data_IF_018790371050
#
_entry.id   IF_018790371050
#
_cell.length_a   1.000
_cell.length_b   1.000
_cell.length_c   1.000
_cell.angle_alpha   90.00
_cell.angle_beta   90.00
_cell.angle_gamma   90.00
#
_symmetry.space_group_name_H-M   'P 1'
#
loop_
_entity.id
_entity.type
_entity.pdbx_description
1 polymer ?
#
# COMPACT_ATOMS: atom_id res chain seq x y z
N UNK A 1 9.31 -4.33 57.53
CA UNK A 1 10.06 -4.26 55.99
C UNK A 1 9.01 -4.78 55.02
N UNK A 2 7.88 -4.20 54.47
CA UNK A 2 7.28 -4.92 53.40
C UNK A 2 7.78 -4.58 52.05
N UNK A 3 8.19 -5.75 51.54
CA UNK A 3 8.56 -5.25 49.45
C UNK A 3 7.75 -5.54 49.37
N UNK A 4 7.67 -4.65 48.31
CA UNK A 4 5.64 -4.85 47.18
C UNK A 4 6.35 -5.17 46.06
N UNK A 5 6.58 -6.31 45.72
CA UNK A 5 6.83 -6.35 44.28
C UNK A 5 5.98 -5.84 43.17
N UNK A 6 6.48 -5.44 42.53
CA UNK A 6 5.80 -4.63 41.44
C UNK A 6 6.05 -5.85 40.19
N UNK A 7 4.87 -6.60 39.99
CA UNK A 7 4.75 -7.30 38.65
C UNK A 7 4.44 -6.63 37.32
N UNK A 8 5.52 -6.27 36.61
CA UNK A 8 5.75 -5.45 35.65
C UNK A 8 5.29 -6.15 34.44
N UNK A 9 3.36 -6.43 34.54
CA UNK A 9 3.00 -7.11 33.32
C UNK A 9 3.21 -6.70 31.66
N UNK A 10 4.40 -7.08 31.61
CA UNK A 10 4.34 -6.56 29.77
C UNK A 10 3.27 -7.51 29.14
N UNK A 11 2.16 -6.25 28.85
CA UNK A 11 0.96 -6.49 27.84
C UNK A 11 1.04 -6.82 26.39
N UNK A 12 2.08 -7.65 25.46
CA UNK A 12 2.37 -7.74 24.30
C UNK A 12 0.77 -7.95 23.86
N UNK A 13 0.33 -6.34 22.99
CA UNK A 13 -1.36 -6.67 22.35
C UNK A 13 -0.84 -7.44 21.23
N UNK A 14 -1.48 -7.99 21.36
CA UNK A 14 -1.61 -9.28 19.63
C UNK A 14 -1.37 -8.28 18.42
N UNK A 15 -0.54 -8.66 17.48
CA UNK A 15 -0.74 -7.72 16.40
C UNK A 15 -1.84 -8.72 15.64
N UNK A 16 -2.36 -8.31 15.22
CA UNK A 16 -3.68 -8.53 14.42
C UNK A 16 -3.35 -8.43 13.20
N UNK A 17 -2.46 -9.06 12.29
CA UNK A 17 -2.41 -9.12 10.86
C UNK A 17 -3.64 -9.60 10.08
N UNK A 18 -4.36 -8.72 9.64
CA UNK A 18 -5.13 -8.88 8.97
C UNK A 18 -5.21 -9.12 7.04
N UNK A 19 -5.31 -10.26 6.54
CA UNK A 19 -4.76 -10.31 5.08
C UNK A 19 -6.00 -9.93 4.04
N UNK A 20 -5.47 -9.31 3.54
CA UNK A 20 -6.47 -7.60 1.86
C UNK A 20 -6.38 -8.68 0.86
N UNK A 21 -7.32 -9.14 0.04
CA UNK A 21 -7.26 -9.84 -0.94
C UNK A 21 -7.83 -8.78 -2.11
N UNK A 22 -7.21 -8.17 -3.05
CA UNK A 22 -7.91 -8.11 -3.98
C UNK A 22 -8.79 -8.52 -4.75
N UNK A 23 -10.21 -7.42 -4.88
CA UNK A 23 -11.28 -8.14 -5.59
C UNK A 23 -11.75 -6.88 -7.11
N UNK A 24 -10.87 -6.60 -7.64
CA UNK A 24 -11.08 -5.91 -9.12
C UNK A 24 -9.66 -5.11 -9.42
N UNK A 25 -9.98 -4.02 -10.15
CA UNK A 25 -8.52 -3.24 -10.47
C UNK A 25 -8.00 -2.50 -9.65
N UNK A 26 -6.49 -2.38 -9.76
CA UNK A 26 -5.91 -1.63 -8.28
C UNK A 26 -5.02 0.09 -9.19
N UNK A 27 -6.05 1.35 -9.14
CA UNK A 27 -6.21 2.42 -9.46
C UNK A 27 -5.55 3.32 -8.14
N UNK A 28 -4.86 4.27 -9.03
CA UNK A 28 -4.22 5.96 -8.41
C UNK A 28 -4.76 6.86 -8.56
N UNK A 29 -4.89 7.91 -7.78
CA UNK A 29 -4.82 9.41 -8.26
C UNK A 29 -3.50 9.72 -8.87
N UNK A 30 -3.16 10.54 -10.12
CA UNK A 30 -2.18 11.50 -10.97
C UNK A 30 -2.76 12.47 -10.88
N UNK A 31 -2.26 12.89 -9.91
CA UNK A 31 -2.78 14.74 -9.80
C UNK A 31 -1.52 15.38 -11.22
N UNK A 32 -2.15 16.35 -11.32
CA UNK A 32 -1.58 17.41 -12.58
C UNK A 32 -2.00 18.96 -12.27
N UNK A 33 -1.11 20.28 -11.77
CA UNK A 33 -1.05 21.30 -12.05
C UNK A 33 -0.56 21.80 -11.02
N UNK A 34 -0.26 23.06 -11.61
CA UNK A 34 0.69 24.31 -10.20
C UNK A 34 -0.85 25.20 -10.36
N UNK A 35 -0.70 25.23 -8.78
CA UNK A 35 -2.30 25.93 -8.05
C UNK A 35 -3.45 25.43 -8.08
N UNK A 36 -3.83 25.34 -9.33
CA UNK A 36 -5.31 23.70 -9.08
C UNK A 36 -4.61 22.94 -9.53
N UNK A 37 -5.04 21.72 -9.18
CA UNK A 37 -4.63 20.44 -9.08
C UNK A 37 -5.79 19.96 -9.71
N UNK A 38 -5.41 18.92 -11.14
CA UNK A 38 -6.44 18.32 -11.27
C UNK A 38 -6.16 16.86 -11.41
N UNK A 39 -7.02 16.27 -10.65
CA UNK A 39 -6.53 14.31 -10.50
C UNK A 39 -7.57 13.55 -11.48
N UNK A 40 -6.56 12.80 -12.00
CA UNK A 40 -7.03 11.54 -12.93
C UNK A 40 -6.78 10.48 -12.23
N UNK A 41 -7.75 9.14 -12.32
CA UNK A 41 -7.57 8.12 -11.76
C UNK A 41 -6.80 7.22 -12.87
N UNK A 42 -6.45 6.44 -12.67
CA UNK A 42 -5.54 5.48 -13.29
C UNK A 42 -5.10 4.16 -12.70
N UNK A 43 -4.85 3.42 -13.98
CA UNK A 43 -4.88 1.94 -13.50
C UNK A 43 -3.68 1.63 -13.05
N UNK A 44 -3.24 1.00 -12.57
CA UNK A 44 -1.64 0.56 -11.84
C UNK A 44 -1.81 -0.95 -12.05
N UNK A 45 -1.27 -1.59 -13.02
CA UNK A 45 -0.78 -2.45 -13.62
C UNK A 45 0.45 -3.45 -13.50
N UNK A 46 1.60 -2.44 -13.05
CA UNK A 46 3.20 -3.18 -13.19
C UNK A 46 3.73 -2.49 -11.86
N UNK A 47 4.63 -2.59 -11.46
CA UNK A 47 5.59 -2.24 -10.49
C UNK A 47 6.75 -2.35 -10.94
N UNK A 48 8.09 -1.46 -10.65
CA UNK A 48 9.18 -1.79 -10.83
C UNK A 48 9.85 -2.06 -9.44
N UNK A 49 10.38 -2.95 -9.01
CA UNK A 49 11.24 -3.98 -8.59
C UNK A 49 12.51 -3.43 -7.99
N UNK A 50 13.17 -3.49 -6.60
CA UNK A 50 14.59 -3.00 -6.55
C UNK A 50 15.44 -3.17 -7.47
N UNK A 51 15.94 -4.39 -8.48
CA UNK A 51 16.19 -4.95 -9.42
C UNK A 51 15.60 -4.63 -10.81
N UNK A 52 15.06 -3.36 -10.62
CA UNK A 52 14.85 -2.67 -12.43
C UNK A 52 13.74 -3.30 -13.10
N UNK A 53 13.48 -4.40 -12.69
CA UNK A 53 12.57 -5.53 -13.43
C UNK A 53 11.04 -4.70 -12.99
N UNK A 54 10.18 -5.18 -13.59
CA UNK A 54 8.82 -5.07 -13.60
C UNK A 54 8.01 -5.96 -13.54
N UNK A 55 7.04 -5.89 -12.24
CA UNK A 55 6.29 -7.21 -11.81
C UNK A 55 4.75 -6.89 -11.56
N UNK A 56 3.76 -7.79 -11.66
CA UNK A 56 2.41 -7.67 -11.92
C UNK A 56 2.43 -7.27 -10.19
N UNK A 57 1.20 -6.47 -10.25
CA UNK A 57 0.90 -5.72 -8.70
C UNK A 57 0.39 -6.66 -7.79
N UNK A 58 0.80 -6.88 -6.74
CA UNK A 58 0.37 -8.37 -5.77
C UNK A 58 -1.10 -7.86 -5.76
N UNK A 59 -1.89 -9.20 -5.18
CA UNK A 59 -3.16 -9.48 -5.07
C UNK A 59 -3.98 -9.69 -3.78
N UNK A 60 -2.73 -9.86 -3.01
CA UNK A 60 -2.73 -9.67 -1.57
C UNK A 60 -1.88 -9.07 -0.42
N UNK A 61 -2.40 -8.27 0.12
CA UNK A 61 -1.60 -7.57 0.62
C UNK A 61 -2.01 -7.64 2.77
N UNK A 62 -0.81 -7.76 2.87
CA UNK A 62 -0.87 -8.03 4.84
C UNK A 62 -1.15 -7.31 5.40
N UNK A 63 -1.38 -6.43 4.81
CA UNK A 63 -1.64 -4.85 5.62
C UNK A 63 -2.34 -3.46 4.42
N UNK A 64 -3.30 -2.59 4.98
CA UNK A 64 -3.67 -1.64 4.35
C UNK A 64 -3.67 -0.61 5.07
N UNK A 65 -3.67 1.05 4.95
CA UNK A 65 -3.63 1.75 5.62
C UNK A 65 -5.28 2.29 5.98
N UNK A 66 -6.28 1.74 5.04
CA UNK A 66 -7.47 2.39 5.26
C UNK A 66 -8.21 1.48 4.55
N UNK A 67 -9.04 0.69 5.18
CA UNK A 67 -10.06 -0.36 4.54
C UNK A 67 -11.70 0.29 5.21
N UNK A 68 -12.82 0.22 4.23
CA UNK A 68 -14.21 0.84 4.32
C UNK A 68 -15.08 0.25 3.08
N UNK A 69 -16.25 -0.11 3.49
CA UNK A 69 -16.94 -0.35 2.40
C UNK A 69 -16.30 -1.29 1.40
N UNK A 70 -15.76 -2.39 2.02
CA UNK A 70 -15.07 -3.30 0.83
C UNK A 70 -13.65 -2.49 -0.34
N UNK A 71 -13.67 -1.51 0.32
CA UNK A 71 -12.11 -0.96 -0.41
C UNK A 71 -10.99 -0.67 0.15
N UNK A 72 -10.08 -0.72 -0.11
CA UNK A 72 -8.70 -0.99 0.82
C UNK A 72 -7.84 0.40 -0.40
N UNK A 73 -6.76 0.99 1.05
CA UNK A 73 -6.55 2.14 0.16
C UNK A 73 -4.65 1.92 1.21
N UNK A 74 -3.70 2.17 -0.08
CA UNK A 74 -2.22 2.10 1.05
C UNK A 74 -1.66 3.35 0.10
N UNK A 75 -1.59 4.27 0.82
CA UNK A 75 -0.29 5.47 0.67
C UNK A 75 1.22 4.96 0.10
N UNK A 76 1.59 5.30 -1.18
CA UNK A 76 2.62 5.08 -2.04
C UNK A 76 3.84 5.79 -1.73
N UNK A 77 3.51 7.24 -1.06
CA UNK A 77 4.68 8.12 -0.58
C UNK A 77 4.16 8.49 0.98
N UNK A 78 5.33 7.96 1.67
CA UNK A 78 5.17 8.24 3.16
C UNK A 78 6.62 8.65 3.30
N UNK A 79 6.33 10.07 3.88
CA UNK A 79 7.21 10.81 4.57
C UNK A 79 8.20 9.91 5.36
N UNK A 80 9.70 9.37 5.47
CA UNK A 80 10.31 8.57 6.37
C UNK A 80 10.10 8.76 7.62
N UNK A 81 9.93 7.58 8.41
CA UNK A 81 10.66 7.17 9.73
C UNK A 81 9.77 5.47 9.52
N UNK A 82 10.92 4.64 9.35
CA UNK A 82 11.34 3.37 10.41
C UNK A 82 10.19 2.19 9.84
N UNK A 83 10.46 1.27 9.23
CA UNK A 83 9.36 0.19 9.27
C UNK A 83 7.74 -0.24 8.71
N UNK A 84 7.24 -0.34 7.52
CA UNK A 84 6.32 -1.06 7.72
C UNK A 84 6.40 -1.53 6.27
N UNK A 85 6.24 -2.91 6.09
CA UNK A 85 6.28 -4.31 5.41
C UNK A 85 4.87 -3.60 4.30
N UNK A 86 5.31 -3.61 3.05
CA UNK A 86 4.42 -3.39 2.03
C UNK A 86 4.18 -4.89 1.55
N UNK A 87 3.43 -5.77 2.47
CA UNK A 87 2.91 -6.91 1.51
C UNK A 87 3.92 -7.80 0.76
N UNK A 88 5.20 -8.47 1.63
CA UNK A 88 5.82 -9.14 1.10
C UNK A 88 6.29 -9.57 -0.93
N UNK A 89 6.69 -7.87 -1.60
CA UNK A 89 6.97 -8.44 -2.80
C UNK A 89 7.06 -7.23 -3.29
N UNK A 90 6.21 -5.84 -2.89
CA UNK A 90 6.46 -4.86 -3.24
C UNK A 90 6.99 -3.39 -2.36
N UNK A 91 7.65 -4.12 -1.38
CA UNK A 91 8.02 -3.24 -0.63
C UNK A 91 9.38 -2.60 -1.39
N UNK A 92 9.59 -1.87 -2.73
CA UNK A 92 10.35 -1.32 -3.47
C UNK A 92 9.78 -0.81 -4.56
N UNK A 93 8.81 -0.64 -4.52
CA UNK A 93 7.89 0.26 -5.50
C UNK A 93 8.24 1.63 -5.73
N UNK A 94 8.92 1.87 -6.12
CA UNK A 94 9.48 3.43 -6.74
C UNK A 94 8.98 3.94 -7.77
N UNK A 95 7.90 3.21 -8.52
CA UNK A 95 7.90 3.31 -9.81
C UNK A 95 6.29 2.38 -9.98
N UNK A 96 5.20 3.34 -10.58
CA UNK A 96 4.14 2.70 -11.13
C UNK A 96 3.87 2.79 -12.14
N UNK A 97 3.19 2.09 -13.13
CA UNK A 97 3.10 1.85 -14.55
C UNK A 97 1.62 1.26 -14.89
N UNK A 98 1.09 2.00 -15.68
CA UNK A 98 -0.42 1.68 -16.87
C UNK A 98 -0.14 0.96 -17.89
N UNK A 99 -0.73 -0.08 -18.45
CA UNK A 99 -0.92 -0.54 -19.45
C UNK A 99 -2.03 0.23 -20.31
N UNK A 100 -1.34 1.11 -21.29
CA UNK A 100 -1.74 2.02 -22.83
C UNK A 100 -1.52 1.37 -23.68
N UNK A 101 -2.29 0.80 -24.32
CA UNK A 101 -2.03 0.63 -25.98
C UNK A 101 -1.10 -0.77 -26.30
N UNK A 102 -0.89 -1.47 -25.36
CA UNK A 102 0.00 -2.56 -25.54
C UNK A 102 1.65 -2.10 -24.63
N UNK A 103 1.88 -0.79 -24.41
CA UNK A 103 2.58 0.07 -23.04
C UNK A 103 2.68 -0.01 -22.44
N UNK A 104 3.63 -0.09 -21.23
CA UNK A 104 3.93 0.30 -20.09
C UNK A 104 4.04 1.67 -20.03
N UNK A 105 3.31 2.99 -19.12
CA UNK A 105 3.76 4.22 -19.11
C UNK A 105 3.90 4.40 -17.53
N UNK A 106 4.86 5.19 -17.32
CA UNK A 106 4.99 5.65 -15.99
C UNK A 106 4.03 6.75 -15.05
N UNK A 107 3.37 6.53 -14.41
CA UNK A 107 2.54 6.83 -12.85
C UNK A 107 2.87 7.21 -12.10
N UNK A 108 2.68 8.65 -11.51
CA UNK A 108 3.24 8.95 -10.21
C UNK A 108 1.89 9.06 -9.50
N UNK A 109 1.65 7.84 -8.98
CA UNK A 109 0.72 7.75 -7.75
C UNK A 109 0.57 8.12 -6.63
N UNK A 110 0.11 8.89 -5.36
CA UNK A 110 0.43 9.19 -4.63
C UNK A 110 -0.09 7.79 -3.39
N UNK A 111 -1.20 7.69 -3.66
CA UNK A 111 -1.92 6.15 -3.40
C UNK A 111 -2.29 5.14 -3.79
N UNK A 112 -2.36 4.04 -4.08
CA UNK A 112 -3.28 3.25 -4.25
C UNK A 112 -4.61 2.80 -4.25
N UNK A 113 -5.57 2.52 -4.49
CA UNK A 113 -6.72 2.00 -4.10
C UNK A 113 -7.78 0.79 -5.18
N UNK A 114 -8.24 -0.20 -4.31
CA UNK A 114 -8.70 -0.67 -4.62
C UNK A 114 -10.34 -1.88 -3.92
N UNK A 115 -10.55 -2.38 -4.32
CA UNK A 115 -11.68 -3.42 -3.90
C UNK A 115 -11.28 -4.35 -3.44
N UNK A 116 -11.51 -5.03 -1.91
CA UNK A 116 -11.38 -5.57 -1.53
C UNK A 116 -11.64 -6.62 -0.68
N UNK A 117 -11.46 -7.85 0.00
CA UNK A 117 -11.96 -8.88 1.03
C UNK A 117 -11.05 -8.69 2.32
N UNK A 118 -11.44 -8.35 3.71
CA UNK A 118 -10.70 -8.66 4.91
C UNK A 118 -11.02 -10.33 5.38
N UNK A 119 -9.51 -10.89 5.74
CA UNK A 119 -9.65 -11.99 5.58
C UNK A 119 -8.86 -12.49 6.93
#
# INVERSE_FOLDING_TARGET
MKRVLLCIVLTSSPITFADYYVIGQITGPVCRGIGIELCETHNVDAVEGKDGKLFAVNNRFNKVDEYRNGKCWIKTKVKSFGLFNFAANAAVAHQFYEKQGGELKKIDVDSISFKCVER
#
